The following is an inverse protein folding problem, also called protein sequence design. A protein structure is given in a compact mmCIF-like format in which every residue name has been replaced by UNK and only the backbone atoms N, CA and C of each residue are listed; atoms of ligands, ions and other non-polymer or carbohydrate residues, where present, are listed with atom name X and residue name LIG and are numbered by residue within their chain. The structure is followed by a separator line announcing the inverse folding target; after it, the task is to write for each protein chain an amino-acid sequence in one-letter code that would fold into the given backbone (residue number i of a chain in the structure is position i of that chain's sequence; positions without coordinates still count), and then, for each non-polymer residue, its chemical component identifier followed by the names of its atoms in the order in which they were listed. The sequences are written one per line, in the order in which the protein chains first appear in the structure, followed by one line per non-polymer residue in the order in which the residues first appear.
data_IF_066720567554
#
_entry.id   IF_066720567554
#
_cell.length_a   1.000
_cell.length_b   1.000
_cell.length_c   1.000
_cell.angle_alpha   90.00
_cell.angle_beta   90.00
_cell.angle_gamma   90.00
#
_symmetry.space_group_name_H-M   'P 1'
#
loop_
_entity.id
_entity.type
_entity.pdbx_description
1 polymer ?
#
# COMPACT_ATOMS: atom_id res chain seq x y z
N UNK A 1 -33.68 17.65 -21.68
CA UNK A 1 -33.21 16.24 -21.41
C UNK A 1 -32.34 16.83 -20.42
N UNK A 2 -32.29 16.04 -19.35
CA UNK A 2 -31.57 15.82 -18.40
C UNK A 2 -30.59 15.30 -18.28
N UNK A 3 -29.09 15.72 -18.14
CA UNK A 3 -27.84 15.27 -17.67
C UNK A 3 -28.18 14.87 -16.59
N UNK A 4 -27.91 13.35 -16.08
CA UNK A 4 -27.76 12.94 -14.75
C UNK A 4 -26.29 13.27 -14.22
N UNK A 5 -26.22 13.90 -13.52
CA UNK A 5 -24.96 14.37 -12.56
C UNK A 5 -23.76 12.43 -12.50
N UNK A 6 -23.39 12.28 -12.33
CA UNK A 6 -22.04 11.95 -12.31
C UNK A 6 -22.08 11.70 -10.52
N UNK A 7 -22.21 10.70 -10.45
CA UNK A 7 -22.35 9.88 -8.85
C UNK A 7 -21.26 9.84 -8.28
N UNK A 8 -20.65 10.64 -7.67
CA UNK A 8 -19.17 10.75 -7.06
C UNK A 8 -19.15 9.42 -6.18
N UNK A 9 -18.87 8.41 -6.49
CA UNK A 9 -18.56 7.64 -6.11
C UNK A 9 -17.63 7.52 -4.94
N UNK A 10 -18.03 7.67 -3.37
CA UNK A 10 -17.53 7.65 -2.48
C UNK A 10 -16.68 6.36 -2.29
N UNK A 11 -15.32 6.67 -2.16
CA UNK A 11 -14.38 5.54 -1.84
C UNK A 11 -14.55 4.25 -0.64
N UNK A 12 -15.02 3.54 -0.92
CA UNK A 12 -15.62 2.35 -0.15
C UNK A 12 -14.74 1.01 0.35
N UNK A 13 -14.24 1.59 1.29
CA UNK A 13 -13.06 0.44 2.26
C UNK A 13 -13.72 -0.81 2.96
N UNK A 14 -13.69 -1.95 2.72
CA UNK A 14 -13.82 -3.29 3.03
C UNK A 14 -12.85 -4.29 3.73
N UNK A 15 -13.44 -5.17 4.26
CA UNK A 15 -12.66 -6.18 4.75
C UNK A 15 -12.97 -7.80 4.20
N UNK A 16 -12.24 -8.64 3.41
CA UNK A 16 -12.49 -9.57 3.20
C UNK A 16 -13.19 -10.85 4.38
N UNK A 17 -13.10 -10.55 5.48
CA UNK A 17 -13.32 -11.65 6.64
C UNK A 17 -13.47 -10.91 7.84
N UNK A 18 -13.98 -11.30 9.23
CA UNK A 18 -14.12 -10.75 10.30
C UNK A 18 -12.61 -10.34 11.14
N UNK A 19 -11.85 -10.02 10.65
CA UNK A 19 -10.84 -9.11 10.86
C UNK A 19 -9.83 -10.15 11.53
N UNK A 20 -9.53 -11.69 10.83
CA UNK A 20 -8.11 -12.32 11.34
C UNK A 20 -6.79 -11.80 10.65
N UNK A 21 -5.81 -11.93 11.22
CA UNK A 21 -4.69 -11.69 10.68
C UNK A 21 -4.24 -11.21 9.59
N UNK A 22 -4.80 -12.50 8.52
CA UNK A 22 -4.56 -12.33 7.22
C UNK A 22 -5.25 -11.87 6.36
N UNK A 23 -6.25 -11.09 6.92
CA UNK A 23 -7.44 -11.03 6.24
C UNK A 23 -7.40 -9.66 5.32
N UNK A 24 -7.61 -9.70 3.95
CA UNK A 24 -7.09 -8.25 3.69
C UNK A 24 -8.44 -7.06 3.47
N UNK A 25 -7.94 -6.16 3.68
CA UNK A 25 -8.86 -4.99 3.01
C UNK A 25 -8.66 -4.46 1.88
N UNK A 26 -9.77 -4.42 1.60
CA UNK A 26 -10.48 -3.61 -0.12
C UNK A 26 -10.70 -2.20 -0.24
N UNK A 27 -10.60 -1.99 -1.70
CA UNK A 27 -10.82 -0.61 -2.11
C UNK A 27 -11.76 -0.64 -2.98
N UNK A 28 -12.84 -0.35 -2.98
CA UNK A 28 -14.12 -0.98 -3.76
C UNK A 28 -13.90 -2.13 -4.17
N UNK A 29 -14.20 -3.20 -3.51
CA UNK A 29 -13.61 -4.62 -3.69
C UNK A 29 -12.53 -5.37 -4.25
N UNK A 30 -11.63 -4.15 -4.52
CA UNK A 30 -10.28 -5.29 -4.74
C UNK A 30 -9.24 -5.25 -3.88
N UNK A 31 -8.92 -6.21 -3.75
CA UNK A 31 -7.91 -6.85 -2.47
C UNK A 31 -6.69 -5.97 -2.74
N UNK A 32 -5.90 -6.01 -4.42
CA UNK A 32 -4.98 -5.37 -5.06
C UNK A 32 -4.90 -3.85 -5.01
N UNK A 33 -4.27 -2.98 -4.18
CA UNK A 33 -4.35 -1.85 -3.94
C UNK A 33 -3.33 -1.12 -5.43
N UNK A 34 -2.83 -1.86 -5.37
CA UNK A 34 -1.66 -1.38 -6.45
C UNK A 34 -1.09 -3.16 -7.39
N UNK A 35 -0.38 -2.76 -8.99
CA UNK A 35 0.04 -4.02 -9.29
C UNK A 35 1.78 -3.34 -10.05
N UNK A 36 2.61 -3.71 -9.10
CA UNK A 36 3.93 -3.30 -9.58
C UNK A 36 4.33 -4.52 -11.05
N UNK A 37 4.32 -3.93 -12.33
CA UNK A 37 5.14 -4.68 -13.16
C UNK A 37 6.60 -5.63 -12.57
N UNK A 38 6.61 -6.52 -13.70
CA UNK A 38 8.12 -7.52 -13.44
C UNK A 38 9.00 -6.35 -13.66
N UNK A 39 10.07 -6.78 -12.57
CA UNK A 39 11.65 -5.55 -12.51
C UNK A 39 11.70 -4.33 -12.23
N UNK A 40 10.22 -4.09 -11.63
CA UNK A 40 9.86 -2.53 -10.98
C UNK A 40 10.89 -2.34 -9.99
N UNK A 41 11.01 -3.51 -9.33
CA UNK A 41 11.95 -3.63 -7.90
C UNK A 41 13.05 -4.45 -8.45
N UNK A 42 14.37 -4.25 -8.33
CA UNK A 42 15.55 -5.33 -8.11
C UNK A 42 15.45 -6.46 -7.65
N UNK A 43 15.73 -7.39 -8.52
CA UNK A 43 15.49 -8.87 -7.57
C UNK A 43 13.88 -9.86 -7.67
N UNK A 44 12.91 -8.93 -8.03
CA UNK A 44 11.48 -9.31 -8.58
C UNK A 44 11.30 -9.28 -9.98
N UNK A 45 11.24 -10.57 -10.64
CA UNK A 45 10.49 -11.15 -11.91
C UNK A 45 9.27 -11.27 -12.38
N UNK A 46 8.55 -11.18 -11.31
CA UNK A 46 7.04 -11.59 -11.87
C UNK A 46 5.79 -10.06 -11.39
N UNK A 47 5.04 -9.88 -11.57
CA UNK A 47 4.56 -9.01 -11.27
C UNK A 47 3.94 -8.63 -9.63
N UNK A 48 3.70 -7.69 -9.00
CA UNK A 48 3.98 -7.78 -7.33
C UNK A 48 2.79 -7.00 -7.05
N UNK A 49 1.80 -7.33 -6.37
CA UNK A 49 0.05 -6.66 -6.03
C UNK A 49 0.85 -6.19 -4.99
N UNK A 50 0.25 -4.94 -4.59
CA UNK A 50 0.77 -4.54 -3.07
C UNK A 50 -1.03 -4.36 -2.50
N UNK A 51 -1.04 -5.04 -0.97
CA UNK A 51 -1.77 -5.22 -0.50
C UNK A 51 -1.87 -4.75 1.08
N UNK A 52 -3.26 -4.58 1.63
CA UNK A 52 -3.25 -4.11 2.87
C UNK A 52 -4.11 -5.46 3.79
N UNK A 53 -2.91 -5.68 4.58
CA UNK A 53 -3.40 -7.12 5.24
C UNK A 53 -4.08 -6.38 6.64
N UNK A 54 -5.14 -7.28 7.85
CA UNK A 54 -5.33 -6.55 8.45
C UNK A 54 -4.13 -6.81 9.85
N UNK A 55 -3.45 -7.60 9.71
CA UNK A 55 -2.00 -7.49 10.79
C UNK A 55 -2.50 -7.98 11.92
N UNK A 56 -1.50 -7.58 12.58
CA UNK A 56 -1.41 -7.41 14.50
C UNK A 56 -1.18 -6.33 15.54
N UNK A 57 -0.68 -7.05 16.21
CA UNK A 57 -0.10 -5.77 17.53
C UNK A 57 1.12 -5.27 16.43
N UNK A 58 1.91 -5.96 15.96
CA UNK A 58 3.44 -5.94 15.68
C UNK A 58 3.85 -4.91 13.30
N UNK A 59 2.49 -5.65 13.08
CA UNK A 59 2.55 -5.42 11.66
C UNK A 59 0.63 -5.00 10.92
N UNK A 60 0.79 -4.71 9.59
CA UNK A 60 -0.01 -4.66 9.35
C UNK A 60 -1.09 -3.39 9.74
N UNK A 61 -2.58 -3.45 9.08
CA UNK A 61 -3.15 -1.91 9.41
C UNK A 61 -3.22 -1.37 11.19
N UNK A 62 -3.78 -2.75 11.50
CA UNK A 62 -3.93 -2.98 13.20
C UNK A 62 -2.20 -2.30 13.88
N UNK A 63 -1.16 -2.82 13.40
CA UNK A 63 -0.34 -1.96 13.89
C UNK A 63 0.17 -0.32 13.46
N UNK A 64 -0.28 0.27 12.27
CA UNK A 64 -0.50 1.22 12.12
C UNK A 64 -1.14 1.95 12.86
N UNK A 65 -2.16 1.49 13.01
CA UNK A 65 -3.12 2.55 13.52
C UNK A 65 -3.16 2.76 15.49
N UNK A 66 -2.35 2.06 15.70
CA UNK A 66 -1.77 1.66 16.56
C UNK A 66 -0.69 2.26 17.51
N UNK A 67 0.54 2.22 16.48
CA UNK A 67 1.55 2.68 16.29
C UNK A 67 1.59 4.16 15.85
N UNK A 68 1.17 4.77 14.88
CA UNK A 68 0.75 5.50 14.09
C UNK A 68 0.04 6.62 14.19
N UNK A 69 -0.85 6.43 15.49
CA UNK A 69 -2.13 6.91 15.26
C UNK A 69 -2.07 8.22 15.65
N UNK A 70 -0.96 9.00 16.25
CA UNK A 70 -0.64 10.40 16.32
C UNK A 70 -0.22 11.19 14.94
N UNK A 71 0.58 10.46 13.78
CA UNK A 71 0.86 11.20 12.80
C UNK A 71 -0.34 11.15 12.11
N UNK A 72 -1.54 9.83 12.07
CA UNK A 72 -2.91 9.67 11.47
C UNK A 72 -3.71 11.10 11.43
N UNK A 73 -3.55 11.30 12.96
CA UNK A 73 -4.49 12.22 13.41
C UNK A 73 -4.32 13.43 12.80
N UNK A 74 -2.92 13.93 12.43
CA UNK A 74 -2.59 14.95 11.97
C UNK A 74 -2.45 15.48 10.42
N UNK A 75 -3.19 13.89 9.79
CA UNK A 75 -3.46 13.91 8.41
C UNK A 75 -4.69 14.42 8.49
N UNK A 76 -5.50 14.06 8.91
CA UNK A 76 -7.22 13.89 9.39
C UNK A 76 -7.67 12.50 8.61
N UNK A 77 -6.64 11.28 8.39
CA UNK A 77 -7.07 10.19 7.49
C UNK A 77 -6.71 8.81 8.67
N UNK A 78 -7.85 8.05 8.18
CA UNK A 78 -7.67 6.93 8.47
C UNK A 78 -6.31 6.00 7.57
N UNK A 79 -6.02 4.58 8.23
CA UNK A 79 -4.97 4.03 7.72
C UNK A 79 -5.63 3.65 5.96
N UNK A 80 -6.63 3.80 5.74
CA UNK A 80 -7.01 3.21 4.36
C UNK A 80 -6.50 4.14 3.23
N UNK A 81 -7.72 5.50 3.54
CA UNK A 81 -7.54 6.86 3.04
C UNK A 81 -5.80 7.13 2.44
N UNK A 82 -5.41 7.11 3.59
CA UNK A 82 -3.85 7.85 3.67
C UNK A 82 -3.31 7.11 2.87
N UNK A 83 -3.23 5.59 2.79
CA UNK A 83 -2.88 4.70 1.94
C UNK A 83 -2.75 4.80 0.51
N UNK A 84 -4.19 4.35 0.37
CA UNK A 84 -5.00 4.72 -0.91
C UNK A 84 -4.09 5.72 -1.44
N UNK A 85 -4.44 7.19 -1.12
CA UNK A 85 -3.93 8.65 -1.56
C UNK A 85 -2.14 8.30 -1.72
N UNK A 86 -1.56 7.85 -1.05
CA UNK A 86 -0.14 7.48 -0.90
C UNK A 86 -0.05 6.86 -2.47
N UNK A 87 -0.50 5.64 -2.56
CA UNK A 87 -0.69 4.60 -3.51
C UNK A 87 -0.70 5.22 -4.69
N UNK A 88 -1.23 6.53 -4.73
CA UNK A 88 -1.64 7.15 -5.94
C UNK A 88 -0.75 8.13 -6.64
N UNK A 89 0.55 8.42 -5.62
CA UNK A 89 1.40 9.00 -6.10
C UNK A 89 2.78 8.21 -5.93
N UNK A 90 4.12 9.11 -7.27
CA UNK A 90 4.82 8.12 -7.35
C UNK A 90 5.98 8.32 -5.81
N UNK A 91 7.01 7.14 -6.19
CA UNK A 91 8.22 7.24 -4.79
C UNK A 91 9.32 6.52 -5.65
N UNK A 92 9.92 6.23 -4.51
CA UNK A 92 10.93 5.25 -4.62
C UNK A 92 11.44 4.30 -3.63
N UNK A 93 11.25 3.19 -4.53
CA UNK A 93 11.76 1.93 -3.30
C UNK A 93 13.53 1.83 -3.28
N UNK A 94 13.55 1.48 -1.51
CA UNK A 94 14.78 1.42 -1.06
C UNK A 94 14.90 0.22 -0.54
N UNK A 95 16.29 -0.57 -0.50
CA UNK A 95 16.14 -2.19 0.11
C UNK A 95 16.53 -1.73 1.86
N UNK A 96 16.19 -3.01 2.53
CA UNK A 96 16.11 -2.84 3.76
C UNK A 96 17.07 -4.26 4.04
N UNK A 97 17.34 -4.16 5.61
CA UNK A 97 18.09 -5.39 5.97
C UNK A 97 17.59 -6.42 5.91
N UNK A 98 16.30 -6.94 6.18
CA UNK A 98 15.97 -7.44 6.20
C UNK A 98 15.53 -8.11 4.44
N UNK A 99 15.71 -8.95 4.26
CA UNK A 99 15.57 -9.15 2.65
C UNK A 99 14.46 -9.69 2.26
N UNK A 100 13.44 -9.78 2.81
CA UNK A 100 11.64 -10.06 2.67
C UNK A 100 10.90 -8.56 2.78
N UNK A 101 12.03 -7.94 2.83
CA UNK A 101 10.96 -6.59 3.49
C UNK A 101 11.67 -5.49 2.02
N UNK A 102 10.87 -4.11 1.70
CA UNK A 102 11.78 -3.05 1.34
C UNK A 102 10.65 -1.54 1.71
N UNK A 103 11.34 -0.56 1.46
CA UNK A 103 10.80 0.53 1.77
C UNK A 103 9.82 1.23 0.51
N UNK A 104 9.19 1.76 0.29
CA UNK A 104 8.38 2.69 -0.36
C UNK A 104 8.39 4.52 0.41
N UNK A 105 9.39 5.09 0.01
CA UNK A 105 9.45 6.46 0.48
C UNK A 105 8.96 7.47 -0.95
N UNK A 106 7.75 7.78 -0.10
CA UNK A 106 6.79 8.78 -1.32
C UNK A 106 6.89 10.14 -0.48
N UNK A 107 7.17 11.41 -1.57
CA UNK A 107 7.33 12.59 -1.11
C UNK A 107 6.41 13.87 -1.41
N UNK A 108 5.15 13.34 -1.82
CA UNK A 108 3.93 14.49 -1.91
C UNK A 108 3.54 14.23 -0.25
N UNK A 109 3.24 15.42 -0.41
CA UNK A 109 2.77 16.03 0.87
C UNK A 109 1.30 15.17 1.27
N UNK A 110 1.02 14.58 2.48
CA UNK A 110 2.03 14.25 3.65
C UNK A 110 3.11 13.34 3.24
N UNK A 111 4.90 13.56 3.67
CA UNK A 111 5.96 12.36 3.80
C UNK A 111 5.13 11.35 4.19
N UNK A 112 5.46 10.11 3.48
CA UNK A 112 4.71 8.47 3.87
C UNK A 112 6.14 7.77 3.40
N UNK A 113 6.89 6.80 4.28
CA UNK A 113 7.64 6.08 4.28
C UNK A 113 6.61 4.78 4.80
N UNK A 114 6.30 3.58 3.59
CA UNK A 114 6.12 2.34 3.84
C UNK A 114 7.10 1.32 3.71
N UNK A 115 6.31 0.32 4.66
CA UNK A 115 7.59 -0.78 4.97
C UNK A 115 6.99 -2.47 4.10
N UNK A 116 7.09 -2.43 3.05
CA UNK A 116 6.32 -3.66 2.71
C UNK A 116 7.04 -5.11 3.09
N UNK A 117 6.12 -6.24 3.49
CA UNK A 117 7.00 -7.22 3.17
C UNK A 117 6.36 -8.46 2.19
N UNK A 118 7.37 -8.70 1.10
CA UNK A 118 6.94 -10.02 0.04
C UNK A 118 6.73 -11.06 1.30
N UNK A 119 5.30 -11.55 0.46
CA UNK A 119 5.29 -12.73 0.83
C UNK A 119 4.93 -13.69 -0.49
N UNK A 120 5.78 -15.04 -0.53
CA UNK A 120 5.36 -15.81 -0.92
C UNK A 120 4.06 -16.57 -0.83
N UNK A 121 2.75 -16.81 -1.70
CA UNK A 121 1.82 -17.49 -2.13
C UNK A 121 1.42 -18.65 -2.81
N UNK A 122 1.42 -19.60 -2.72
CA UNK A 122 0.89 -20.57 -3.89
C UNK A 122 -0.24 -20.49 -4.33
N UNK A 123 -1.49 -20.01 -3.43
CA UNK A 123 -2.75 -20.12 -3.97
C UNK A 123 -3.48 -18.59 -4.88
N UNK A 124 -2.49 -17.32 -3.95
CA UNK A 124 -3.01 -15.94 -4.00
C UNK A 124 -1.82 -15.46 -5.18
N UNK A 125 -0.82 -16.16 -5.42
CA UNK A 125 0.22 -15.83 -6.24
C UNK A 125 1.30 -14.69 -5.18
N UNK A 126 2.71 -14.54 -5.94
CA UNK A 126 3.05 -13.50 -4.55
C UNK A 126 2.52 -11.92 -4.79
N UNK A 127 3.33 -11.26 -3.07
CA UNK A 127 2.68 -9.87 -3.03
C UNK A 127 3.14 -9.31 -2.17
N UNK A 128 3.32 -8.13 -2.25
CA UNK A 128 3.86 -6.80 -1.16
C UNK A 128 2.63 -6.97 -0.02
N UNK A 129 2.88 -7.12 1.10
CA UNK A 129 1.53 -6.41 2.15
C UNK A 129 2.39 -5.25 2.97
N UNK A 130 1.46 -4.21 3.29
CA UNK A 130 2.42 -3.14 4.08
C UNK A 130 1.76 -3.48 5.25
N UNK A 131 3.07 -3.64 6.10
CA UNK A 131 3.50 -3.99 7.40
C UNK A 131 3.41 -2.54 8.44
N UNK A 132 4.58 -1.47 7.94
CA UNK A 132 3.71 -0.23 8.57
C UNK A 132 3.93 0.65 7.61
N UNK A 133 3.42 1.92 7.53
CA UNK A 133 3.37 2.92 7.44
C UNK A 133 3.85 4.82 8.15
N UNK A 134 4.59 5.26 8.08
CA UNK A 134 4.52 6.51 8.89
C UNK A 134 5.83 7.66 8.38
N UNK A 135 5.44 8.51 9.21
CA UNK A 135 5.96 10.11 8.21
C UNK A 135 8.01 9.30 8.54
N UNK A 136 8.04 9.96 7.16
CA UNK A 136 9.73 9.75 6.53
C UNK A 136 10.17 10.13 7.99
N UNK A 137 11.16 9.36 8.24
CA UNK A 137 12.18 9.96 9.10
C UNK A 137 13.37 10.91 8.29
N UNK A 138 14.46 11.50 9.19
CA UNK A 138 15.57 12.56 8.06
C UNK A 138 16.23 11.53 7.31
N UNK A 139 16.53 10.85 7.91
CA UNK A 139 17.18 9.65 7.04
C UNK A 139 16.81 8.60 6.52
N UNK A 140 16.75 8.04 4.88
CA UNK A 140 16.42 6.71 4.77
C UNK A 140 17.69 5.87 4.55
N UNK A 141 17.86 4.92 5.24
CA UNK A 141 18.84 3.76 5.00
C UNK A 141 18.98 2.50 3.91
N UNK A 142 19.41 2.09 3.29
CA UNK A 142 19.58 1.34 1.99
C UNK A 142 19.59 1.50 0.63
N UNK A 143 19.58 0.71 -0.06
CA UNK A 143 19.97 1.27 -1.17
C UNK A 143 18.86 1.28 -2.50
N UNK A 144 18.61 2.44 -3.42
CA UNK A 144 17.91 2.47 -4.18
C UNK A 144 17.42 1.59 -4.77
N UNK A 145 16.45 0.70 -5.10
CA UNK A 145 16.31 -0.36 -6.18
C UNK A 145 15.51 -0.39 -6.95
N UNK A 146 14.58 0.60 -6.54
CA UNK A 146 13.24 0.81 -8.02
C UNK A 146 12.48 2.07 -7.90
N UNK A 147 11.70 2.42 -9.01
CA UNK A 147 10.88 3.65 -8.58
C UNK A 147 9.38 2.92 -8.91
N UNK A 148 9.01 3.63 -7.74
CA UNK A 148 7.24 3.79 -7.54
C UNK A 148 6.46 4.98 -8.63
N UNK A 149 5.47 4.07 -9.44
CA UNK A 149 5.11 5.01 -10.38
C UNK A 149 3.09 4.55 -10.07
N UNK A 150 2.79 6.18 -10.08
CA UNK A 150 1.32 5.85 -9.25
C UNK A 150 -0.28 5.41 -10.54
N UNK A 151 0.49 5.25 -12.10
CA UNK A 151 -0.17 4.54 -12.94
C UNK A 151 -0.23 2.76 -12.55
N UNK A 152 0.90 2.60 -11.21
CA UNK A 152 0.71 0.82 -10.71
C UNK A 152 -1.00 0.54 -10.25
N UNK A 153 -1.46 1.83 -9.81
CA UNK A 153 -2.70 1.85 -9.32
C UNK A 153 -4.39 1.69 -9.80
N UNK A 154 -3.73 1.18 -11.16
CA UNK A 154 -5.18 1.23 -12.00
C UNK A 154 -4.73 0.61 -12.92
N UNK A 155 -5.59 -0.83 -13.55
CA UNK A 155 -5.95 -1.58 -14.59
C UNK A 155 -7.49 -2.06 -14.31
N UNK A 156 -7.98 -0.95 -14.64
CA UNK A 156 -9.25 -1.80 -14.93
C UNK A 156 -9.56 -0.89 -16.79
N UNK A 157 -9.53 -1.93 -17.21
CA UNK A 157 -9.52 -2.07 -19.10
C UNK A 157 -10.77 -2.74 -18.99
N UNK A 158 -12.01 -2.34 -18.85
CA UNK A 158 -13.40 -2.84 -18.95
C UNK A 158 -12.86 -3.42 -20.20
N UNK A 159 -13.16 -4.84 -20.35
CA UNK A 159 -13.45 -5.40 -22.12
C UNK A 159 -14.78 -6.11 -21.77
#
# INVERSE_FOLDING_TARGET
MRILFSENQQMEFTSTGNNHHFDFWMVNGQTHWARLPPKTIQGFSCELPICLQTGTASWGKTHIERKHKHWLETQSKNVCELLYEKLGQPGHFFSSEESSKVKLVMRLAPDALLILRHVENKTLGDFLTVTTMYQVPRHIDGAGIGRYLSNYRTTNQIT
#
